data_IF_629894024138
#
_entry.id   IF_629894024138
#
_cell.length_a   1.000
_cell.length_b   1.000
_cell.length_c   1.000
_cell.angle_alpha   90.00
_cell.angle_beta   90.00
_cell.angle_gamma   90.00
#
_symmetry.space_group_name_H-M   'P 1'
#
loop_
_entity.id
_entity.type
_entity.pdbx_description
1 polymer ?
#
# COMPACT_ATOMS: atom_id res chain seq x y z
N UNK A 1 -9.59 21.05 35.26
CA UNK A 1 -9.08 21.18 33.78
C UNK A 1 -10.05 22.41 33.16
N UNK A 2 -9.34 23.54 32.73
CA UNK A 2 -10.19 24.15 32.20
C UNK A 2 -10.93 24.02 31.03
N UNK A 3 -12.50 24.60 30.28
CA UNK A 3 -12.95 24.22 29.51
C UNK A 3 -12.16 23.50 27.90
N UNK A 4 -11.67 24.97 27.67
CA UNK A 4 -10.40 25.24 26.98
C UNK A 4 -9.46 24.83 26.93
N UNK A 5 -8.94 24.59 27.57
CA UNK A 5 -7.96 22.92 27.37
C UNK A 5 -8.75 21.45 26.96
N UNK A 6 -9.75 21.44 27.37
CA UNK A 6 -10.20 19.90 26.64
C UNK A 6 -10.82 20.31 25.29
N UNK A 7 -10.68 21.29 24.61
CA UNK A 7 -11.04 21.73 23.59
C UNK A 7 -9.76 21.54 22.60
N UNK A 8 -8.87 22.42 23.08
CA UNK A 8 -7.67 22.41 22.74
C UNK A 8 -6.62 20.83 22.25
N UNK A 9 -7.14 19.96 23.49
CA UNK A 9 -6.95 18.92 23.35
C UNK A 9 -7.86 17.80 21.96
N UNK A 10 -9.09 18.29 22.08
CA UNK A 10 -9.94 17.68 20.74
C UNK A 10 -9.54 17.78 19.63
N UNK A 11 -8.99 19.23 19.71
CA UNK A 11 -8.84 19.57 18.25
C UNK A 11 -7.29 19.17 17.74
N UNK A 12 -6.26 18.63 18.67
CA UNK A 12 -4.85 18.09 18.38
C UNK A 12 -5.20 16.48 17.90
N UNK A 13 -6.10 15.78 18.94
CA UNK A 13 -6.98 14.76 18.24
C UNK A 13 -7.32 14.13 16.98
N UNK A 14 -8.37 15.29 17.05
CA UNK A 14 -8.70 15.69 15.33
C UNK A 14 -8.21 15.49 14.01
N UNK A 15 -6.99 16.19 14.31
CA UNK A 15 -5.77 16.68 13.27
C UNK A 15 -5.01 15.31 13.40
N UNK A 16 -4.71 14.69 14.34
CA UNK A 16 -3.87 13.65 14.56
C UNK A 16 -4.81 12.58 13.39
N UNK A 17 -6.17 12.25 14.16
CA UNK A 17 -6.81 11.42 13.20
C UNK A 17 -6.85 11.31 11.73
N UNK A 18 -6.87 12.74 11.44
CA UNK A 18 -7.03 13.08 10.01
C UNK A 18 -6.22 12.99 8.99
N UNK A 19 -4.59 13.03 9.56
CA UNK A 19 -3.58 12.82 9.22
C UNK A 19 -3.51 11.35 8.93
N UNK A 20 -3.87 10.41 9.76
CA UNK A 20 -3.89 9.08 10.12
C UNK A 20 -4.84 8.21 8.75
N UNK A 21 -5.79 8.67 8.81
CA UNK A 21 -7.25 8.50 8.16
C UNK A 21 -6.83 8.91 7.11
N UNK A 22 -5.92 9.46 6.53
CA UNK A 22 -5.93 10.43 5.43
C UNK A 22 -4.65 9.50 4.25
N UNK A 23 -3.50 8.68 4.86
CA UNK A 23 -2.88 7.71 4.63
C UNK A 23 -3.56 6.15 4.79
N UNK A 24 -4.58 5.78 5.63
CA UNK A 24 -5.48 4.96 5.56
C UNK A 24 -6.17 4.49 4.54
N UNK A 25 -6.77 5.93 4.23
CA UNK A 25 -7.55 5.55 2.74
C UNK A 25 -6.70 5.86 1.36
N UNK A 26 -5.50 5.99 1.24
CA UNK A 26 -4.29 5.66 0.70
C UNK A 26 -3.57 4.05 0.48
N UNK A 27 -4.56 3.91 1.27
CA UNK A 27 -4.13 1.66 1.18
C UNK A 27 -2.67 1.63 2.02
N UNK A 28 -2.24 2.65 2.59
CA UNK A 28 -0.64 2.26 3.07
C UNK A 28 -1.30 1.59 5.04
N UNK A 29 -0.59 0.18 4.49
CA UNK A 29 -0.70 -0.42 5.86
C UNK A 29 -0.29 0.10 6.86
N UNK A 30 -0.25 0.81 7.85
CA UNK A 30 0.74 1.38 8.91
C UNK A 30 0.59 0.38 10.10
N UNK A 31 -0.14 -0.64 10.02
CA UNK A 31 -0.59 -1.41 10.72
C UNK A 31 0.04 -3.01 10.77
N UNK A 32 -0.11 -3.41 9.49
CA UNK A 32 0.34 -4.41 8.74
C UNK A 32 1.64 -5.62 8.52
N UNK A 33 2.23 -6.23 8.99
CA UNK A 33 3.70 -6.64 9.01
C UNK A 33 3.78 -7.08 7.66
N UNK A 34 3.87 -6.23 6.18
CA UNK A 34 3.64 -6.61 5.15
C UNK A 34 5.33 -6.77 4.38
N UNK A 35 5.69 -7.10 3.56
CA UNK A 35 6.83 -7.06 2.72
C UNK A 35 6.07 -6.22 1.02
N UNK A 36 6.98 -5.69 0.85
CA UNK A 36 7.26 -4.71 -0.37
C UNK A 36 7.94 -5.87 -1.58
N UNK A 37 7.03 -6.31 -2.50
CA UNK A 37 8.33 -6.51 -4.01
C UNK A 37 7.60 -5.51 -4.84
N UNK A 38 9.07 -5.04 -5.39
CA UNK A 38 8.85 -4.33 -6.86
C UNK A 38 8.79 -5.55 -7.70
N UNK A 39 8.23 -5.58 -8.91
CA UNK A 39 7.78 -6.18 -10.23
C UNK A 39 7.72 -5.19 -11.22
N UNK A 40 8.96 -5.46 -12.42
CA UNK A 40 8.73 -4.24 -13.62
C UNK A 40 7.61 -5.21 -14.95
N UNK A 41 7.05 -4.21 -15.32
CA UNK A 41 6.29 -4.82 -16.31
C UNK A 41 6.46 -4.21 -17.84
N UNK A 42 6.23 -4.49 -19.29
CA UNK A 42 6.57 -3.95 -20.18
C UNK A 42 5.27 -2.94 -20.13
N UNK A 43 3.78 -3.58 -19.61
CA UNK A 43 2.82 -3.20 -20.44
C UNK A 43 1.84 -3.59 -19.03
N UNK A 44 1.09 -2.81 -18.28
CA UNK A 44 -0.43 -3.28 -17.28
C UNK A 44 -1.49 -2.79 -17.88
N UNK A 45 -2.58 -3.56 -18.32
CA UNK A 45 -3.88 -3.12 -18.30
C UNK A 45 -4.64 -3.54 -17.24
N UNK A 46 -4.86 -1.84 -16.85
CA UNK A 46 -6.14 -1.51 -15.89
C UNK A 46 -5.42 -2.05 -14.44
N UNK A 47 -4.30 -2.17 -14.27
CA UNK A 47 -3.70 -2.80 -13.20
C UNK A 47 -4.15 -1.20 -11.92
N UNK A 48 -5.22 -1.29 -11.26
CA UNK A 48 -5.34 0.08 -9.90
C UNK A 48 -4.49 -0.05 -8.76
N UNK A 49 -4.38 0.67 -8.08
CA UNK A 49 -3.60 0.52 -6.86
C UNK A 49 -4.80 -0.11 -6.38
N UNK A 50 -4.35 -0.96 -5.53
CA UNK A 50 -5.38 -1.33 -3.96
C UNK A 50 -5.97 -2.61 -4.63
N UNK A 51 -5.82 -3.23 -6.51
CA UNK A 51 -6.00 -4.46 -6.63
C UNK A 51 -5.56 -5.66 -6.14
N UNK A 52 -6.34 -6.42 -5.61
CA UNK A 52 -5.89 -8.08 -4.87
C UNK A 52 -5.29 -8.72 -5.24
N UNK A 53 -3.63 -8.89 -4.59
CA UNK A 53 -2.62 -10.04 -5.29
C UNK A 53 -2.55 -11.14 -4.54
N UNK A 54 -3.51 -12.10 -5.81
CA UNK A 54 -3.99 -13.35 -5.31
C UNK A 54 -2.66 -14.71 -6.05
N UNK A 55 -2.39 -15.66 -5.04
CA UNK A 55 -1.51 -16.69 -5.30
C UNK A 55 -2.77 -17.71 -5.43
N UNK A 56 -2.99 -18.94 -6.36
CA UNK A 56 -3.87 -19.66 -6.60
C UNK A 56 -5.35 -19.15 -6.64
N UNK A 57 -5.82 -18.03 -6.51
CA UNK A 57 -7.03 -17.38 -6.66
C UNK A 57 -7.61 -16.67 -4.68
N UNK A 58 -6.43 -17.51 -4.07
CA UNK A 58 -6.23 -16.76 -2.51
C UNK A 58 -5.61 -15.52 -2.46
N UNK A 59 -6.17 -14.46 -1.90
CA UNK A 59 -5.57 -13.32 -1.51
C UNK A 59 -4.23 -13.41 -1.00
N UNK A 60 -3.35 -12.55 -1.34
CA UNK A 60 -2.02 -12.86 -0.25
C UNK A 60 -1.77 -11.23 -0.07
N UNK A 61 -2.30 -10.33 -1.02
CA UNK A 61 -1.75 -8.74 -0.56
C UNK A 61 -2.62 -8.02 -1.92
N UNK A 62 -2.11 -6.61 -1.86
CA UNK A 62 -2.82 -5.29 -2.66
C UNK A 62 -1.49 -4.83 -3.68
N UNK A 63 -1.68 -4.45 -4.43
CA UNK A 63 -1.08 -3.53 -5.42
C UNK A 63 -0.84 -2.31 -4.28
N UNK A 64 0.46 -1.96 -4.43
CA UNK A 64 0.74 -0.52 -3.28
C UNK A 64 0.80 0.80 -4.15
N UNK A 65 1.37 0.69 -5.04
CA UNK A 65 1.85 2.10 -6.30
C UNK A 65 2.11 0.97 -7.94
N UNK A 66 1.67 2.11 -8.22
CA UNK A 66 1.95 1.92 -10.34
C UNK A 66 2.54 2.79 -11.03
N UNK A 67 3.86 2.94 -11.30
CA UNK A 67 4.37 4.26 -11.89
C UNK A 67 5.72 3.82 -13.11
N UNK A 68 5.68 4.70 -13.61
CA UNK A 68 6.60 4.30 -14.84
C UNK A 68 7.85 4.49 -14.49
N UNK A 69 9.37 3.69 -14.25
CA UNK A 69 10.36 3.67 -14.03
C UNK A 69 10.95 5.07 -14.46
N UNK A 70 11.72 5.66 -13.68
CA UNK A 70 12.18 7.23 -14.00
C UNK A 70 13.56 7.35 -14.89
N UNK A 71 14.31 5.99 -15.22
CA UNK A 71 15.42 5.69 -16.08
C UNK A 71 14.57 5.44 -17.41
N UNK A 72 13.81 4.55 -17.38
CA UNK A 72 13.09 3.61 -18.46
C UNK A 72 11.63 3.85 -18.87
N UNK A 73 11.01 4.90 -19.32
CA UNK A 73 9.34 5.39 -19.60
C UNK A 73 9.07 3.90 -20.36
N UNK A 74 9.38 2.90 -21.10
CA UNK A 74 9.13 2.12 -21.28
C UNK A 74 8.70 0.88 -20.68
N UNK A 75 9.05 0.65 -19.18
CA UNK A 75 9.11 -0.02 -18.34
C UNK A 75 7.74 0.52 -16.98
N UNK A 76 6.52 -0.29 -16.39
CA UNK A 76 6.15 0.15 -15.29
C UNK A 76 6.33 -0.71 -14.02
N UNK A 77 6.89 -0.52 -12.94
CA UNK A 77 6.75 -0.27 -11.67
C UNK A 77 6.04 -0.75 -11.15
N UNK A 78 5.37 -1.66 -10.38
CA UNK A 78 4.18 -2.22 -9.89
C UNK A 78 5.10 -2.23 -8.42
N UNK A 79 4.51 -1.82 -7.38
CA UNK A 79 5.01 -2.28 -6.19
C UNK A 79 3.72 -3.09 -4.98
N UNK A 80 3.76 -4.54 -5.05
CA UNK A 80 2.69 -5.41 -4.51
C UNK A 80 3.64 -5.06 -2.77
N UNK A 81 2.53 -4.89 -1.56
CA UNK A 81 2.38 -4.95 -0.89
C UNK A 81 1.38 -6.60 -0.08
N UNK A 82 2.55 -7.34 -0.01
CA UNK A 82 2.33 -8.95 0.66
C UNK A 82 2.35 -9.27 1.85
N UNK A 83 1.12 -10.13 2.80
CA UNK A 83 1.64 -10.46 3.69
C UNK A 83 2.59 -11.24 4.28
N UNK A 84 3.82 -11.08 5.45
CA UNK A 84 5.20 -11.74 5.85
C UNK A 84 4.54 -13.16 6.10
N UNK A 85 3.19 -13.72 6.69
CA UNK A 85 3.52 -14.89 6.74
C UNK A 85 3.15 -15.68 5.45
N UNK A 86 3.29 -14.94 4.22
CA UNK A 86 3.27 -16.05 2.83
C UNK A 86 4.52 -15.52 2.02
N UNK A 87 5.75 -17.28 2.34
CA UNK A 87 6.72 -17.36 2.19
C UNK A 87 6.51 -16.98 0.28
N UNK A 88 6.84 -16.57 -0.34
CA UNK A 88 7.36 -16.47 -2.22
C UNK A 88 8.50 -16.72 -2.09
N UNK A 89 8.74 -17.57 -2.84
CA UNK A 89 10.07 -17.97 -3.34
C UNK A 89 10.64 -17.25 -4.31
N UNK A 90 11.79 -17.33 -4.46
CA UNK A 90 12.67 -16.13 -5.43
C UNK A 90 11.85 -17.07 -6.98
N UNK A 91 11.86 -18.34 -7.20
CA UNK A 91 11.45 -18.44 -8.26
C UNK A 91 9.91 -18.42 -8.69
N UNK A 92 9.31 -17.52 -7.71
CA UNK A 92 8.15 -16.98 -8.29
C UNK A 92 7.80 -15.99 -9.62
N UNK A 93 6.84 -16.52 -10.52
CA UNK A 93 6.44 -15.86 -11.77
C UNK A 93 4.93 -14.71 -11.24
N UNK A 94 5.40 -13.32 -11.35
CA UNK A 94 4.57 -12.49 -11.39
C UNK A 94 3.72 -12.58 -12.77
N UNK A 95 2.30 -12.68 -13.25
CA UNK A 95 1.69 -12.59 -14.29
C UNK A 95 0.25 -11.83 -14.53
#
# INVERSE_FOLDING_TARGET
MARETKIGILAVVAISVLIWGYEFLKGKNILASSQIFYVEYDHVDELAISNPVLVNGFQVGIVKDVYLKPQDLTKIVVELDVRKDVPIPRTAIAQ
#
